data_IF_687395180622
#
_entry.id   IF_687395180622
#
_cell.length_a   1.000
_cell.length_b   1.000
_cell.length_c   1.000
_cell.angle_alpha   90.00
_cell.angle_beta   90.00
_cell.angle_gamma   90.00
#
_symmetry.space_group_name_H-M   'P 1'
#
loop_
_entity.id
_entity.type
_entity.pdbx_description
1 polymer ?
#
# COMPACT_ATOMS: atom_id res chain seq x y z
N UNK A 1 3.33 -19.26 9.00
CA UNK A 1 3.71 -17.30 9.80
C UNK A 1 5.45 -17.67 9.95
N UNK A 2 5.99 -16.50 9.61
CA UNK A 2 7.83 -16.21 9.15
C UNK A 2 7.99 -15.54 8.22
N UNK A 3 7.31 -14.52 7.85
CA UNK A 3 8.09 -13.32 7.06
C UNK A 3 8.15 -12.27 8.13
N UNK A 4 9.39 -11.81 7.87
CA UNK A 4 9.62 -10.46 8.91
C UNK A 4 9.57 -9.47 8.59
N UNK A 5 8.83 -9.27 7.00
CA UNK A 5 8.58 -8.15 6.29
C UNK A 5 7.18 -8.49 5.48
N UNK A 6 6.04 -7.77 5.31
CA UNK A 6 5.05 -8.23 5.05
C UNK A 6 4.76 -6.42 4.32
N UNK A 7 4.43 -6.61 3.30
CA UNK A 7 4.12 -5.51 2.36
C UNK A 7 3.04 -5.71 1.48
N UNK A 8 1.69 -4.55 1.27
CA UNK A 8 0.69 -4.44 1.19
C UNK A 8 0.18 -2.89 0.22
N UNK A 9 -0.80 -3.44 -0.69
CA UNK A 9 -1.01 -2.30 -1.38
C UNK A 9 -2.44 -2.57 -1.28
N UNK A 10 -3.77 -1.75 -1.44
CA UNK A 10 -5.16 -1.64 -1.84
C UNK A 10 -5.86 -0.64 -2.13
N UNK A 11 -6.77 -0.63 -2.69
CA UNK A 11 -7.66 0.39 -3.23
C UNK A 11 -9.45 0.18 -2.77
N UNK A 12 -9.81 -0.83 -2.32
CA UNK A 12 -11.04 -1.24 -2.15
C UNK A 12 -11.10 -0.97 -0.90
N UNK A 13 -12.73 -0.73 -0.09
CA UNK A 13 -12.99 -0.78 0.94
C UNK A 13 -12.58 -2.38 1.99
N UNK A 14 -12.57 -3.24 0.65
CA UNK A 14 -12.09 -4.77 1.48
C UNK A 14 -10.97 -4.82 1.40
N UNK A 15 -9.56 -3.85 1.30
CA UNK A 15 -8.29 -4.05 1.78
C UNK A 15 -7.91 -3.46 3.02
N UNK A 16 -8.90 -2.83 3.56
CA UNK A 16 -8.74 -1.91 4.87
C UNK A 16 -7.86 -3.04 5.93
N UNK A 17 -8.66 -3.35 6.13
CA UNK A 17 -8.07 -4.82 7.34
C UNK A 17 -6.86 -5.55 6.98
N UNK A 18 -6.71 -5.65 5.20
CA UNK A 18 -5.29 -5.98 4.64
C UNK A 18 -4.17 -4.92 5.08
N UNK A 19 -4.34 -3.99 4.74
CA UNK A 19 -3.62 -2.78 4.96
C UNK A 19 -3.19 -2.50 6.46
N UNK A 20 -4.24 -2.92 7.14
CA UNK A 20 -3.80 -2.56 8.82
C UNK A 20 -3.16 -3.43 9.38
N UNK A 21 -3.27 -4.66 8.87
CA UNK A 21 -1.84 -5.77 8.84
C UNK A 21 -0.74 -6.11 8.74
N UNK A 22 -0.32 -5.68 7.48
CA UNK A 22 1.21 -5.31 6.84
C UNK A 22 1.74 -4.17 7.16
N UNK A 23 3.46 -4.01 7.34
CA UNK A 23 4.13 -3.54 8.18
C UNK A 23 4.04 -1.92 7.12
N UNK A 24 4.13 -2.38 6.44
CA UNK A 24 3.72 -0.75 5.34
C UNK A 24 2.91 -1.23 4.07
N UNK A 25 1.61 -0.02 3.72
CA UNK A 25 1.04 -0.41 2.58
C UNK A 25 0.47 1.23 2.21
N UNK A 26 0.55 0.89 0.86
CA UNK A 26 0.13 1.62 -0.01
C UNK A 26 -1.25 1.64 -0.48
N UNK A 27 -1.62 2.92 -0.63
CA UNK A 27 -2.83 3.39 -1.38
C UNK A 27 -2.88 4.08 -2.60
N UNK A 28 -3.56 3.43 -4.02
CA UNK A 28 -3.53 4.56 -4.72
C UNK A 28 -4.21 5.72 -4.85
N UNK A 29 -4.28 6.57 -5.89
CA UNK A 29 -4.79 7.62 -5.58
C UNK A 29 -6.50 7.78 -6.53
N UNK A 30 -6.80 6.77 -6.13
CA UNK A 30 -7.88 5.82 -6.41
C UNK A 30 -8.42 4.77 -6.25
N UNK A 31 -9.84 4.49 -6.33
CA UNK A 31 -10.56 3.52 -5.31
C UNK A 31 -11.33 4.12 -4.31
N UNK A 32 -11.90 3.01 -3.45
CA UNK A 32 -13.00 3.18 -2.57
C UNK A 32 -12.29 3.86 -1.03
N UNK A 33 -11.25 3.62 -1.19
CA UNK A 33 -10.20 4.13 0.12
C UNK A 33 -9.97 5.63 -0.14
N UNK A 34 -9.62 5.86 -1.82
CA UNK A 34 -9.05 7.34 -1.94
C UNK A 34 -10.47 8.15 -1.99
N UNK A 35 -11.40 7.81 -2.50
CA UNK A 35 -13.03 8.20 -2.76
C UNK A 35 -13.20 8.62 -0.92
N UNK A 36 -12.97 8.14 0.03
CA UNK A 36 -13.67 7.96 1.36
C UNK A 36 -12.39 8.41 2.42
N UNK A 37 -11.46 9.06 1.60
CA UNK A 37 -10.00 9.69 2.65
C UNK A 37 -9.74 8.88 3.20
N UNK A 38 -9.54 7.37 2.80
CA UNK A 38 -9.15 6.53 4.35
C UNK A 38 -7.80 6.64 4.17
N UNK A 39 -7.53 6.20 5.35
CA UNK A 39 -5.56 6.61 6.00
C UNK A 39 -5.36 5.71 7.02
N UNK A 40 -4.33 5.48 7.40
CA UNK A 40 -4.13 4.38 8.51
C UNK A 40 -2.63 4.63 8.65
N UNK A 41 -1.92 4.49 10.02
CA UNK A 41 -0.32 4.38 10.20
C UNK A 41 0.44 3.38 9.49
N UNK A 42 1.57 3.83 8.95
CA UNK A 42 2.31 2.71 7.79
C UNK A 42 1.32 2.62 6.50
N UNK A 43 -0.05 3.15 6.25
CA UNK A 43 0.03 3.52 4.70
C UNK A 43 0.09 4.86 4.56
N UNK A 44 0.87 4.65 3.45
CA UNK A 44 1.45 6.18 2.27
C UNK A 44 -0.08 6.02 0.95
N UNK A 45 -0.75 7.07 1.05
CA UNK A 45 -1.31 7.74 0.22
C UNK A 45 -0.30 8.43 -1.19
N UNK A 46 -0.81 7.33 -2.63
CA UNK A 46 -0.13 7.77 -3.26
C UNK A 46 -1.12 9.08 -4.59
N UNK A 47 -0.85 9.54 -4.79
CA UNK A 47 -1.37 10.75 -6.13
C UNK A 47 -1.10 9.99 -7.24
N UNK A 48 -1.04 8.95 -7.44
CA UNK A 48 -0.94 8.42 -9.08
C UNK A 48 -2.00 7.33 -9.30
N UNK A 49 -2.60 7.16 -10.12
CA UNK A 49 -3.88 6.33 -10.58
C UNK A 49 -3.96 5.23 -11.69
N UNK A 50 -4.72 4.53 -11.79
CA UNK A 50 -4.33 3.30 -12.41
C UNK A 50 -3.07 2.87 -12.71
N UNK A 51 -2.64 2.72 -13.89
CA UNK A 51 -1.51 2.12 -14.04
C UNK A 51 -0.05 2.54 -13.32
N UNK A 52 -0.22 3.39 -13.66
CA UNK A 52 1.08 4.18 -12.69
C UNK A 52 1.46 4.51 -11.06
N UNK A 53 -0.29 4.17 -10.95
CA UNK A 53 -0.21 3.67 -9.36
C UNK A 53 0.50 2.32 -9.25
N UNK A 54 0.09 1.31 -10.19
CA UNK A 54 0.93 -0.14 -10.40
C UNK A 54 2.59 0.04 -9.81
N UNK A 55 2.81 0.79 -11.43
CA UNK A 55 3.93 1.01 -11.29
C UNK A 55 5.37 1.56 -9.79
N UNK A 56 4.14 2.69 -9.83
CA UNK A 56 4.53 3.21 -8.47
C UNK A 56 4.90 2.60 -7.10
N UNK A 57 3.74 1.70 -6.49
CA UNK A 57 4.11 0.74 -5.61
C UNK A 57 5.01 -0.77 -6.11
N UNK A 58 5.09 -1.32 -7.26
CA UNK A 58 6.15 -1.79 -7.35
C UNK A 58 7.45 -1.60 -7.13
N UNK A 59 7.67 -0.21 -7.43
CA UNK A 59 8.91 0.11 -7.43
C UNK A 59 9.06 0.37 -5.87
N UNK A 60 8.41 0.76 -4.75
CA UNK A 60 8.29 1.07 -3.16
C UNK A 60 8.54 -0.23 -2.84
N UNK A 61 7.96 -1.34 -3.37
CA UNK A 61 7.72 -3.20 -2.80
C UNK A 61 9.20 -3.27 -3.01
N UNK A 62 9.66 -2.99 -4.38
CA UNK A 62 10.91 -3.44 -4.53
C UNK A 62 12.52 -2.64 -4.02
N UNK A 63 11.99 -1.25 -3.59
CA UNK A 63 12.69 -0.34 -2.61
C UNK A 63 12.97 -1.00 -0.84
N UNK A 64 11.74 -1.69 -0.53
CA UNK A 64 11.46 -1.66 1.09
C UNK A 64 12.32 -3.20 0.95
N UNK A 65 11.75 -4.10 -0.07
CA UNK A 65 12.46 -5.68 0.43
C UNK A 65 13.91 -5.38 -0.18
N UNK A 66 14.39 -4.14 -0.40
CA UNK A 66 15.93 -4.23 -0.32
C UNK A 66 16.28 -3.64 0.34
N UNK A 67 16.01 -2.79 1.36
CA UNK A 67 16.25 -2.21 2.50
C UNK A 67 17.35 -2.88 3.06
N UNK A 68 18.40 -2.74 3.90
CA UNK A 68 18.98 -2.96 4.85
C UNK A 68 18.26 -3.25 5.80
N UNK A 69 17.79 -4.53 6.79
CA UNK A 69 17.34 -4.59 7.98
C UNK A 69 18.11 -3.76 8.88
#
# INVERSE_FOLDING_TARGET
TGADLVLGAGDSLLDADLLLAVDRGWRPGHGELAETAWTAPGVTALPERGVLAGERIVREFLRTARAPR
#
